data_IF_040054271544
#
_entry.id   IF_040054271544
#
_cell.length_a   1.000
_cell.length_b   1.000
_cell.length_c   1.000
_cell.angle_alpha   90.00
_cell.angle_beta   90.00
_cell.angle_gamma   90.00
#
_symmetry.space_group_name_H-M   'P 1'
#
loop_
_entity.id
_entity.type
_entity.pdbx_description
1 polymer ?
#
# COMPACT_ATOMS: atom_id res chain seq x y z
N UNK A 1 -5.88 10.89 1.36
CA UNK A 1 -6.03 9.67 1.96
C UNK A 1 -4.55 9.61 2.52
N UNK A 2 -4.54 8.40 3.94
CA UNK A 2 -3.25 8.14 4.23
C UNK A 2 -3.11 6.55 4.44
N UNK A 3 -1.93 6.03 3.93
CA UNK A 3 -1.76 4.52 3.57
C UNK A 3 -0.59 4.65 4.77
N UNK A 4 -1.25 3.09 5.78
CA UNK A 4 0.22 2.74 6.84
C UNK A 4 0.32 1.49 7.27
N UNK A 5 1.47 0.89 7.08
CA UNK A 5 1.49 0.10 7.08
C UNK A 5 3.10 -0.45 8.42
N UNK A 6 2.91 -1.28 8.90
CA UNK A 6 3.79 -2.32 9.91
C UNK A 6 4.47 -3.16 9.60
N UNK A 7 6.09 -2.86 9.67
CA UNK A 7 6.68 -4.12 9.35
C UNK A 7 7.09 -4.90 10.59
N UNK A 8 7.38 -6.67 10.22
CA UNK A 8 7.76 -7.32 11.28
C UNK A 8 8.00 -6.90 12.32
N UNK A 9 9.08 -5.75 12.83
CA UNK A 9 9.94 -5.40 13.97
C UNK A 9 8.82 -4.70 14.60
N UNK A 10 7.44 -4.30 13.72
CA UNK A 10 6.80 -3.17 14.68
C UNK A 10 7.25 -2.10 13.80
N UNK A 11 8.16 -1.29 13.03
CA UNK A 11 8.41 -0.32 12.76
C UNK A 11 7.34 0.63 11.82
N UNK A 12 6.23 1.34 12.06
CA UNK A 12 5.08 1.79 11.31
C UNK A 12 6.20 2.70 10.23
N UNK A 13 5.40 2.63 8.48
CA UNK A 13 5.37 3.27 7.58
C UNK A 13 3.89 4.19 7.78
N UNK A 14 4.35 5.15 6.73
CA UNK A 14 3.14 6.28 6.66
C UNK A 14 3.41 6.57 4.95
N UNK A 15 2.31 6.90 4.36
CA UNK A 15 2.53 7.79 2.74
C UNK A 15 1.10 7.72 2.81
N UNK A 16 1.06 8.75 1.88
CA UNK A 16 -0.94 10.03 1.42
C UNK A 16 -0.25 11.25 1.30
N UNK A 17 -2.02 11.68 0.54
CA UNK A 17 -1.74 12.87 0.12
C UNK A 17 -2.72 13.35 0.70
N UNK A 18 -2.80 14.93 1.11
CA UNK A 18 -4.02 15.69 1.48
C UNK A 18 -4.80 15.66 0.13
N UNK A 19 -6.39 15.97 0.69
CA UNK A 19 -7.28 15.95 -0.62
C UNK A 19 -7.98 17.52 -0.10
N UNK A 20 -6.94 18.26 0.47
CA UNK A 20 -8.12 19.88 1.42
C UNK A 20 -6.90 20.79 0.97
N UNK A 21 -7.48 21.49 0.04
CA UNK A 21 -8.21 23.24 0.03
C UNK A 21 -9.39 23.42 -0.70
N UNK A 22 -9.84 24.46 -0.53
CA UNK A 22 -11.02 24.53 -1.09
C UNK A 22 -11.02 24.97 -2.48
N UNK A 23 -9.82 24.81 -3.05
CA UNK A 23 -10.10 24.81 -4.46
C UNK A 23 -10.21 23.07 -5.38
N UNK A 24 -10.04 21.94 -4.39
CA UNK A 24 -9.99 20.60 -4.79
C UNK A 24 -8.67 20.44 -5.06
N UNK A 25 -7.62 20.87 -5.00
CA UNK A 25 -6.24 20.89 -5.68
C UNK A 25 -5.47 19.44 -4.48
N UNK A 26 -4.99 18.77 -5.29
CA UNK A 26 -4.17 17.54 -4.24
C UNK A 26 -2.87 18.14 -3.36
N UNK A 27 -3.20 18.51 -2.23
CA UNK A 27 -1.79 18.23 -1.65
C UNK A 27 -0.93 17.23 -1.01
N UNK A 28 -0.67 16.35 -1.63
CA UNK A 28 0.47 15.24 -0.72
C UNK A 28 1.61 15.76 -0.70
N UNK A 29 2.41 15.44 -0.23
CA UNK A 29 4.02 15.14 -0.94
C UNK A 29 3.98 13.74 -1.08
N UNK A 30 5.11 13.46 -1.86
CA UNK A 30 5.38 12.23 -2.28
C UNK A 30 6.51 11.35 -1.17
N UNK A 31 6.38 11.80 0.16
CA UNK A 31 7.11 11.30 1.09
C UNK A 31 6.86 10.20 1.70
N UNK A 32 7.68 9.14 1.78
CA UNK A 32 7.37 7.91 3.16
C UNK A 32 7.91 8.00 4.25
N UNK A 33 7.48 7.89 5.03
CA UNK A 33 7.21 8.45 6.83
C UNK A 33 7.56 7.34 7.43
N UNK A 34 8.51 7.44 8.64
CA UNK A 34 8.16 6.23 9.80
C UNK A 34 7.19 6.73 10.78
N UNK A 35 7.11 6.28 11.47
CA UNK A 35 5.32 6.93 12.80
C UNK A 35 5.79 6.79 13.78
N UNK A 36 6.18 7.61 14.74
CA UNK A 36 6.03 6.68 16.00
C UNK A 36 5.42 6.35 16.79
N UNK A 37 4.78 5.30 17.58
CA UNK A 37 3.54 4.53 17.56
C UNK A 37 3.22 5.16 18.59
N UNK A 38 4.03 5.66 19.61
CA UNK A 38 3.33 6.22 21.03
C UNK A 38 3.01 7.89 20.80
N UNK A 39 3.39 8.52 19.96
CA UNK A 39 3.45 10.03 19.78
C UNK A 39 2.56 10.04 18.47
N UNK A 40 2.29 9.20 17.75
CA UNK A 40 1.74 9.72 15.99
C UNK A 40 2.92 10.82 15.56
N UNK A 41 3.97 11.17 15.53
CA UNK A 41 4.95 11.87 15.52
C UNK A 41 5.71 11.60 13.48
N UNK A 42 5.74 12.11 12.65
CA UNK A 42 5.72 11.38 11.63
C UNK A 42 7.71 12.07 11.04
N UNK A 43 8.37 11.30 10.58
CA UNK A 43 9.98 11.72 10.68
C UNK A 43 10.02 10.96 8.89
N UNK A 44 9.97 12.25 8.17
CA UNK A 44 10.59 11.89 6.85
C UNK A 44 11.84 11.01 6.26
N UNK A 45 11.24 9.83 5.59
CA UNK A 45 12.35 8.46 5.69
C UNK A 45 12.70 9.50 4.02
N UNK A 46 12.00 9.72 2.79
CA UNK A 46 12.26 10.39 1.66
C UNK A 46 11.45 10.23 0.63
N UNK A 47 12.17 11.05 -0.04
CA UNK A 47 10.89 11.49 -1.71
C UNK A 47 10.76 9.77 -2.17
N UNK A 48 9.28 9.03 -2.48
CA UNK A 48 9.13 8.36 -3.26
C UNK A 48 9.21 8.29 -4.76
N UNK A 49 9.11 9.70 -5.07
CA UNK A 49 8.92 9.99 -6.59
C UNK A 49 7.46 10.04 -7.22
N UNK A 50 6.37 9.52 -5.94
CA UNK A 50 5.41 8.48 -6.70
C UNK A 50 4.05 9.64 -5.94
N UNK A 51 3.21 10.42 -6.76
CA UNK A 51 2.45 11.18 -6.67
C UNK A 51 0.97 9.88 -6.06
N UNK A 52 0.12 10.44 -5.38
CA UNK A 52 -1.34 10.45 -4.84
C UNK A 52 -0.84 8.57 -4.44
N UNK A 53 0.15 8.43 -4.03
CA UNK A 53 -0.08 6.37 -3.35
C UNK A 53 -1.27 6.51 -2.49
N UNK A 54 -1.72 5.46 -3.31
CA UNK A 54 -3.21 4.61 -2.73
C UNK A 54 -2.84 3.60 -1.45
N UNK A 55 -2.20 2.66 -0.92
CA UNK A 55 -1.90 2.03 -0.21
C UNK A 55 -0.36 1.45 -0.07
N UNK A 56 0.04 0.87 0.95
CA UNK A 56 0.92 0.01 1.50
C UNK A 56 0.99 -0.91 1.47
N UNK A 57 1.73 -2.26 1.45
CA UNK A 57 1.51 -3.35 2.15
C UNK A 57 3.60 -4.18 2.14
N UNK A 58 3.27 -4.93 3.29
CA UNK A 58 4.60 -5.63 3.48
C UNK A 58 4.64 -6.90 2.71
N UNK A 59 4.99 -7.17 1.78
CA UNK A 59 5.24 -8.83 1.64
C UNK A 59 5.90 -9.75 2.74
N UNK A 60 6.04 -11.08 2.92
CA UNK A 60 6.11 -11.97 3.71
C UNK A 60 7.71 -12.15 3.87
N UNK A 61 8.46 -11.23 2.73
CA UNK A 61 9.55 -11.38 2.50
C UNK A 61 10.51 -9.84 2.60
N UNK A 62 9.28 -9.28 3.22
CA UNK A 62 9.98 -7.87 3.97
C UNK A 62 10.03 -6.81 2.99
N UNK A 63 9.31 -6.99 1.66
CA UNK A 63 9.31 -5.67 0.66
C UNK A 63 8.43 -4.85 0.79
N UNK A 64 8.57 -3.80 0.81
CA UNK A 64 7.61 -2.56 0.68
C UNK A 64 6.61 -2.35 -0.28
N UNK A 65 5.66 -2.80 -0.62
CA UNK A 65 5.27 -2.67 -2.11
C UNK A 65 3.77 -1.36 -1.45
N UNK A 66 3.61 -0.50 -3.02
CA UNK A 66 2.66 0.39 -2.98
C UNK A 66 1.68 0.13 -4.64
N UNK A 67 0.33 1.09 -4.28
CA UNK A 67 -0.11 0.62 -5.81
C UNK A 67 -0.55 2.27 -5.66
N UNK A 68 -0.27 2.87 -7.05
CA UNK A 68 -1.02 3.97 -7.39
C UNK A 68 -1.56 4.10 -9.29
N UNK A 69 -2.85 4.15 -9.34
CA UNK A 69 -3.36 4.04 -10.97
C UNK A 69 -3.21 2.86 -11.26
N UNK A 70 -3.69 2.19 -10.55
CA UNK A 70 -3.41 0.48 -10.81
C UNK A 70 -2.21 -0.07 -11.81
N UNK A 71 -1.14 0.29 -10.45
CA UNK A 71 0.11 0.15 -11.05
C UNK A 71 0.77 -0.38 -9.47
N UNK A 72 1.71 -1.24 -9.81
CA UNK A 72 2.04 -1.64 -8.08
C UNK A 72 3.49 -1.69 -8.38
N UNK A 73 4.48 -1.07 -7.22
CA UNK A 73 5.56 -0.60 -7.05
C UNK A 73 6.21 -1.13 -5.77
N UNK A 74 7.42 -1.11 -5.89
CA UNK A 74 8.08 -1.60 -4.12
C UNK A 74 8.79 -0.08 -4.03
N UNK A 75 8.81 0.09 -2.81
CA UNK A 75 9.34 1.33 -1.90
C UNK A 75 10.77 0.46 -1.09
N UNK A 76 11.73 1.32 -1.00
CA UNK A 76 13.10 1.33 0.06
C UNK A 76 12.36 1.87 1.36
N UNK A 77 12.38 1.37 2.02
CA UNK A 77 12.06 1.65 3.74
C UNK A 77 13.16 2.55 4.27
N UNK A 78 14.38 2.30 3.59
CA UNK A 78 15.11 3.12 4.09
C UNK A 78 15.20 4.66 3.29
N UNK A 79 15.56 4.62 2.12
CA UNK A 79 15.19 5.76 1.40
C UNK A 79 14.28 6.57 1.01
N UNK A 80 13.24 5.43 1.05
CA UNK A 80 11.33 6.15 0.58
C UNK A 80 11.76 5.70 -0.99
N UNK A 81 12.58 5.77 -2.08
CA UNK A 81 12.96 5.64 -3.29
C UNK A 81 11.80 4.40 -4.07
N UNK A 82 11.02 4.55 -5.25
CA UNK A 82 10.23 3.54 -5.76
C UNK A 82 10.99 3.00 -6.75
N UNK A 83 10.06 1.66 -7.10
CA UNK A 83 10.58 1.18 -8.33
C UNK A 83 9.38 0.67 -8.84
N UNK A 84 8.95 1.08 -10.39
CA UNK A 84 7.87 0.44 -10.92
C UNK A 84 7.82 -1.10 -11.40
N UNK A 85 6.83 -1.73 -10.61
CA UNK A 85 6.73 -3.44 -11.07
C UNK A 85 6.22 -3.95 -12.01
N UNK A 86 4.20 -3.75 -12.08
CA UNK A 86 4.03 -3.96 -13.04
C UNK A 86 2.43 -3.10 -12.79
N UNK A 87 1.62 -3.26 -13.95
CA UNK A 87 0.41 -2.50 -14.22
C UNK A 87 -0.79 -3.62 -13.79
N UNK A 88 -1.49 -2.95 -13.11
CA UNK A 88 -2.41 -3.51 -12.77
C UNK A 88 -3.85 -4.11 -13.72
N UNK A 89 -4.09 -5.07 -14.08
CA UNK A 89 -4.75 -5.47 -15.32
C UNK A 89 -6.01 -6.50 -15.05
N UNK A 90 -6.89 -6.47 -15.96
CA UNK A 90 -8.42 -8.00 -15.61
C UNK A 90 -9.49 -6.88 -14.52
N UNK A 91 -8.97 -5.83 -14.28
CA UNK A 91 -10.31 -5.14 -13.73
C UNK A 91 -10.95 -4.44 -14.69
N UNK A 92 -12.26 -3.18 -14.03
CA UNK A 92 -12.92 -2.57 -15.00
C UNK A 92 -12.75 -1.64 -15.25
N UNK A 93 -12.33 -0.52 -16.57
CA UNK A 93 -11.83 0.90 -16.32
C UNK A 93 -11.92 1.72 -15.30
N UNK A 94 -13.20 1.59 -14.64
CA UNK A 94 -14.06 2.70 -13.32
C UNK A 94 -13.22 2.13 -12.32
N UNK A 95 -12.49 0.77 -11.93
CA UNK A 95 -12.15 0.78 -11.28
C UNK A 95 -10.46 0.73 -10.19
N UNK A 96 -10.46 1.60 -9.97
CA UNK A 96 -8.79 1.52 -9.11
C UNK A 96 -8.80 1.10 -7.94
N UNK A 97 -7.65 0.25 -7.55
CA UNK A 97 -7.64 -0.69 -6.63
C UNK A 97 -6.69 0.41 -5.60
N UNK A 98 -6.99 0.51 -5.06
CA UNK A 98 -6.74 1.17 -3.77
C UNK A 98 -6.18 0.38 -2.51
N UNK A 99 -6.90 -0.31 -2.16
CA UNK A 99 -6.06 -1.53 -1.11
C UNK A 99 -5.63 -2.57 -1.28
N UNK A 100 -4.52 -2.96 -0.43
CA UNK A 100 -3.44 -4.01 -0.43
C UNK A 100 -3.37 -4.79 0.80
N UNK A 101 -2.83 -6.03 0.43
CA UNK A 101 -2.54 -6.77 1.96
C UNK A 101 -2.06 -8.22 1.27
N UNK A 102 -0.60 -8.89 1.94
CA UNK A 102 -0.32 -9.57 1.73
C UNK A 102 -0.44 -11.02 2.93
N UNK A 103 -0.60 -12.11 2.35
CA UNK A 103 -1.12 -13.48 3.64
C UNK A 103 1.07 -13.79 3.77
N UNK A 104 0.75 -14.63 5.04
CA UNK A 104 2.21 -15.45 5.18
C UNK A 104 3.07 -15.65 3.86
N UNK A 105 1.85 -16.58 3.04
CA UNK A 105 1.88 -17.41 1.79
C UNK A 105 2.77 -16.71 0.32
N UNK A 106 2.50 -14.98 0.40
CA UNK A 106 2.75 -14.56 -0.70
C UNK A 106 1.80 -13.87 -1.42
N UNK A 107 0.92 -14.27 -1.01
CA UNK A 107 -0.43 -13.95 -2.30
C UNK A 107 -0.85 -12.31 -1.67
N UNK A 108 -0.77 -11.80 -2.83
CA UNK A 108 -1.00 -10.07 -2.58
C UNK A 108 -2.58 -10.34 -2.95
N UNK A 109 -3.69 -9.77 -2.01
CA UNK A 109 -5.11 -9.34 -1.97
C UNK A 109 -5.07 -7.96 -2.52
N UNK A 110 -6.24 -7.67 -3.01
CA UNK A 110 -6.97 -5.78 -3.61
C UNK A 110 -8.27 -5.93 -3.33
N UNK A 111 -8.22 -4.99 -2.39
CA UNK A 111 -9.78 -4.00 -2.89
C UNK A 111 -9.66 -2.81 -3.57
N UNK A 112 -10.71 -2.85 -4.19
CA UNK A 112 -11.33 -1.06 -4.54
C UNK A 112 -12.67 -0.51 -4.11
N UNK A 113 -12.62 1.07 -3.75
CA UNK A 113 -14.01 1.98 -3.26
C UNK A 113 -14.68 1.65 -4.15
N UNK A 114 -14.06 1.58 -5.35
CA UNK A 114 -15.67 1.29 -6.34
C UNK A 114 -16.20 -0.05 -6.99
N UNK A 115 -15.68 -0.91 -5.72
CA UNK A 115 -16.07 -2.37 -6.39
C UNK A 115 -16.58 -3.00 -4.82
N UNK A 116 -17.44 -3.51 -5.03
CA UNK A 116 -17.50 -5.09 -3.84
C UNK A 116 -16.98 -6.37 -4.07
N UNK A 117 -16.14 -6.62 -4.76
CA UNK A 117 -15.07 -7.41 -5.53
C UNK A 117 -13.61 -7.46 -4.39
N UNK A 118 -13.53 -8.76 -4.23
CA UNK A 118 -11.94 -8.95 -3.46
C UNK A 118 -11.24 -9.61 -4.78
N UNK A 119 -9.83 -9.32 -5.07
CA UNK A 119 -9.01 -9.82 -6.12
C UNK A 119 -7.75 -10.29 -5.46
N UNK A 120 -7.07 -10.87 -5.94
CA UNK A 120 -5.50 -11.68 -6.10
C UNK A 120 -5.01 -11.02 -7.06
N UNK A 121 -3.99 -10.30 -6.87
CA UNK A 121 -2.92 -9.95 -8.09
C UNK A 121 -1.71 -10.74 -8.15
N UNK A 122 -1.27 -11.31 -9.50
CA UNK A 122 -0.22 -12.04 -10.03
C UNK A 122 0.96 -11.11 -10.01
N UNK A 123 1.70 -10.84 -8.86
CA UNK A 123 2.78 -10.27 -9.20
C UNK A 123 3.79 -9.89 -10.17
N UNK A 124 3.95 -11.32 -11.43
CA UNK A 124 4.90 -10.76 -12.23
C UNK A 124 4.24 -10.42 -13.88
N UNK A 125 3.12 -10.83 -13.35
CA UNK A 125 1.69 -10.69 -15.12
C UNK A 125 0.85 -8.93 -15.18
N UNK A 126 0.81 -9.23 -13.43
CA UNK A 126 -0.05 -7.65 -12.49
C UNK A 126 -1.98 -8.17 -13.13
N UNK A 127 -2.05 -9.63 -13.65
CA UNK A 127 -3.18 -9.66 -14.33
C UNK A 127 -3.98 -9.81 -12.48
N UNK A 128 -5.67 -9.51 -12.66
CA UNK A 128 -6.51 -9.86 -10.73
C UNK A 128 -7.25 -10.94 -11.31
N UNK A 129 -7.40 -11.56 -10.47
CA UNK A 129 -8.48 -12.49 -9.99
C UNK A 129 -9.56 -12.51 -8.99
N UNK A 130 -10.66 -12.74 -9.35
CA UNK A 130 -11.80 -12.08 -8.70
C UNK A 130 -11.87 -13.62 -7.50
N UNK A 131 -11.71 -13.19 -6.43
CA UNK A 131 -11.86 -14.15 -4.81
C UNK A 131 -13.65 -14.43 -4.96
N UNK A 132 -14.16 -13.48 -4.85
CA UNK A 132 -15.25 -13.14 -4.09
C UNK A 132 -15.95 -11.56 -4.17
N UNK A 133 -17.18 -11.44 -3.39
CA UNK A 133 -17.25 -10.47 -2.92
C UNK A 133 -17.06 -9.90 -1.51
N UNK A 134 -16.49 -8.80 -0.63
CA UNK A 134 -16.76 -8.77 0.28
C UNK A 134 -17.27 -8.00 1.11
N UNK A 135 -18.30 -7.66 0.54
CA UNK A 135 -19.69 -7.18 1.18
C UNK A 135 -19.81 -5.84 1.74
N UNK A 136 -18.33 -4.74 1.60
CA UNK A 136 -17.86 -3.84 2.77
C UNK A 136 -18.13 -2.67 1.77
N UNK A 137 -18.78 -1.54 2.11
CA UNK A 137 -19.18 -0.04 1.43
C UNK A 137 -17.86 0.75 1.20
N UNK A 138 -17.31 0.76 0.70
CA UNK A 138 -16.35 1.82 0.19
C UNK A 138 -14.83 1.49 0.69
N UNK A 139 -14.53 0.10 0.40
CA UNK A 139 -12.86 -0.20 1.41
C UNK A 139 -11.64 0.52 0.57
N UNK A 140 -10.99 1.20 1.68
CA UNK A 140 -9.91 1.83 1.06
C UNK A 140 -9.18 1.39 1.51
N UNK A 141 -7.11 1.38 1.06
CA UNK A 141 -6.09 0.92 1.80
C UNK A 141 -6.42 0.83 3.33
N UNK A 142 -5.36 0.14 4.20
CA UNK A 142 -5.46 -0.57 5.09
C UNK A 142 -6.81 -1.08 6.15
N UNK A 143 -7.69 -1.74 5.16
CA UNK A 143 -8.79 -2.00 5.63
C UNK A 143 -8.98 -3.55 5.46
N UNK A 144 -7.67 -4.15 5.09
CA UNK A 144 -7.45 -5.48 5.14
C UNK A 144 -6.35 -5.66 5.79
N UNK A 145 -6.63 -6.28 7.23
CA UNK A 145 -5.42 -6.74 7.83
C UNK A 145 -5.14 -7.97 7.82
N UNK A 146 -4.06 -7.94 7.06
CA UNK A 146 -3.16 -9.05 7.08
C UNK A 146 -1.59 -8.44 7.51
N UNK A 147 -1.42 -9.28 8.88
CA UNK A 147 -0.43 -9.22 9.72
C UNK A 147 0.70 -9.97 8.89
N UNK A 148 1.64 -9.64 8.19
CA UNK A 148 3.29 -11.63 8.14
C UNK A 148 3.03 -11.38 9.01
N UNK A 149 3.30 -12.55 9.78
CA UNK A 149 3.87 -13.07 10.76
C UNK A 149 5.92 -13.76 10.84
N UNK A 150 6.17 -13.91 9.68
CA UNK A 150 7.68 -14.33 9.91
C UNK A 150 8.70 -13.73 9.50
N UNK A 151 8.92 -12.68 9.39
CA UNK A 151 10.48 -11.96 9.11
C UNK A 151 10.76 -11.83 10.47
N UNK A 152 12.19 -12.79 11.06
CA UNK A 152 13.28 -12.70 11.92
C UNK A 152 14.13 -10.52 11.63
N UNK A 153 13.39 -10.40 13.09
CA UNK A 153 14.69 -8.68 12.70
C UNK A 153 15.88 -9.20 12.54
N UNK A 154 16.89 -9.22 11.88
CA UNK A 154 18.07 -8.69 12.11
C UNK A 154 18.01 -7.26 13.27
N UNK A 155 18.95 -7.28 14.53
CA UNK A 155 19.26 -6.30 15.47
C UNK A 155 20.15 -5.19 14.53
N UNK A 156 20.12 -4.77 14.00
CA UNK A 156 21.03 -3.92 13.23
C UNK A 156 21.61 -3.25 14.97
N UNK A 157 23.48 -3.40 15.21
CA UNK A 157 23.88 -3.23 16.10
C UNK A 157 24.54 -1.42 16.13
#
# INVERSE_FOLDING_TARGET
>A
LLAVEVDACGTMFAAGFDFENEFGVMFGDSNLYQVDRETGALTVVGDTGIEQLMDLAFDPEGTLWATVGNVLYTLDPATGASTEVVAITGVDEEIEIMGLGFTDDGTLYATSPESELFYTIDLATGDTTVVGEHGLFFPHGGDIPMVPQNVSCEAGG
#
